data_IF_164550740389
#
_entry.id   IF_164550740389
#
_cell.length_a   1.000
_cell.length_b   1.000
_cell.length_c   1.000
_cell.angle_alpha   90.00
_cell.angle_beta   90.00
_cell.angle_gamma   90.00
#
_symmetry.space_group_name_H-M   'P 1'
#
loop_
_entity.id
_entity.type
_entity.pdbx_description
1 polymer ?
#
# COMPACT_ATOMS: atom_id res chain seq x y z
N UNK A 1 -11.47 33.61 -24.67
CA UNK A 1 -10.64 32.30 -23.79
C UNK A 1 -9.01 32.86 -22.96
N UNK A 2 -9.63 33.05 -21.98
CA UNK A 2 -8.26 33.03 -21.42
C UNK A 2 -7.31 31.88 -21.07
N UNK A 3 -6.40 32.25 -21.54
CA UNK A 3 -4.99 31.62 -21.29
C UNK A 3 -4.75 31.62 -19.88
N UNK A 4 -4.98 31.20 -18.79
CA UNK A 4 -4.41 30.42 -17.55
C UNK A 4 -2.99 29.70 -17.76
N UNK A 5 -1.83 31.14 -17.67
CA UNK A 5 -0.19 30.49 -18.15
C UNK A 5 -0.18 29.69 -16.51
N UNK A 6 0.46 28.52 -16.18
CA UNK A 6 1.03 28.20 -14.99
C UNK A 6 2.51 28.73 -14.25
N UNK A 7 3.05 29.41 -15.11
CA UNK A 7 4.02 30.05 -14.64
C UNK A 7 3.92 31.71 -15.16
N UNK A 8 4.43 32.31 -13.99
CA UNK A 8 4.93 34.31 -14.30
C UNK A 8 5.60 34.33 -15.03
N UNK A 9 6.05 34.86 -16.19
CA UNK A 9 7.05 35.55 -16.83
C UNK A 9 7.49 36.63 -16.15
N UNK A 10 8.35 36.69 -15.17
CA UNK A 10 9.04 37.64 -14.94
C UNK A 10 10.22 37.84 -15.62
N UNK A 11 11.04 38.80 -16.13
CA UNK A 11 12.66 38.82 -16.12
C UNK A 11 13.36 39.13 -15.21
N UNK A 12 14.36 38.23 -14.95
CA UNK A 12 15.21 38.39 -14.26
C UNK A 12 15.65 40.11 -13.81
N UNK A 13 15.49 41.40 -13.26
CA UNK A 13 16.05 42.01 -12.99
C UNK A 13 17.61 41.77 -11.94
N UNK A 14 18.65 41.84 -13.20
CA UNK A 14 19.67 41.84 -12.29
C UNK A 14 20.26 42.64 -11.11
N UNK A 15 19.36 42.34 -9.82
CA UNK A 15 20.63 42.62 -8.33
C UNK A 15 21.47 41.61 -8.43
N UNK A 16 22.52 41.81 -8.48
CA UNK A 16 23.81 40.94 -8.58
C UNK A 16 23.65 41.02 -6.61
N UNK A 17 23.69 39.77 -6.40
CA UNK A 17 23.39 39.13 -5.11
C UNK A 17 24.87 39.53 -4.36
N UNK A 18 24.90 40.89 -3.40
CA UNK A 18 26.24 40.91 -2.38
C UNK A 18 26.46 39.70 -2.30
N UNK A 19 27.79 39.59 -2.06
CA UNK A 19 28.41 38.49 -1.90
C UNK A 19 28.24 38.05 -0.06
N UNK A 20 27.30 37.59 0.58
CA UNK A 20 27.06 36.82 2.05
C UNK A 20 27.98 35.82 2.15
N UNK A 21 29.08 36.50 2.89
CA UNK A 21 30.14 35.53 3.39
C UNK A 21 29.96 33.82 4.11
N UNK A 22 28.71 33.51 3.40
CA UNK A 22 28.03 32.15 4.49
C UNK A 22 28.18 31.47 3.04
N UNK A 23 29.22 30.28 2.92
CA UNK A 23 28.80 29.25 2.27
C UNK A 23 27.79 28.53 1.95
N UNK A 24 26.79 28.75 1.19
CA UNK A 24 25.24 28.00 0.81
C UNK A 24 25.44 26.22 1.24
N UNK A 25 25.03 25.80 1.83
CA UNK A 25 24.81 24.34 2.03
C UNK A 25 24.84 23.74 0.46
N UNK A 26 25.52 22.72 0.11
CA UNK A 26 25.15 22.02 -0.87
C UNK A 26 24.12 20.89 -1.08
N UNK A 27 23.66 20.61 -0.74
CA UNK A 27 22.58 19.57 0.00
C UNK A 27 21.21 20.55 0.72
N UNK A 28 20.24 20.52 -0.32
CA UNK A 28 18.90 21.40 0.09
C UNK A 28 18.11 21.14 -0.78
N UNK A 29 16.77 20.88 -0.15
CA UNK A 29 15.28 21.14 -1.24
C UNK A 29 15.14 22.19 -0.36
N UNK A 30 14.26 23.43 -1.45
CA UNK A 30 14.31 24.51 -1.49
C UNK A 30 12.47 24.99 -1.68
N UNK A 31 11.59 25.53 -0.83
CA UNK A 31 10.48 25.34 -1.30
C UNK A 31 10.31 26.42 -1.79
N UNK A 32 9.36 26.97 -3.34
CA UNK A 32 8.98 28.25 -3.48
C UNK A 32 7.43 28.30 -4.06
N UNK A 33 6.71 29.66 -3.15
CA UNK A 33 5.05 29.89 -3.65
C UNK A 33 5.25 30.31 -4.87
N UNK A 34 4.17 29.79 -5.93
CA UNK A 34 3.88 30.14 -7.22
C UNK A 34 3.90 31.70 -7.79
N UNK A 35 3.59 32.30 -6.04
CA UNK A 35 3.53 33.77 -6.53
C UNK A 35 4.47 34.40 -6.14
N UNK A 36 5.79 33.79 -5.79
CA UNK A 36 7.34 34.36 -5.77
C UNK A 36 8.05 33.83 -5.50
N UNK A 37 8.88 33.91 -6.71
CA UNK A 37 10.17 33.03 -6.82
C UNK A 37 11.17 33.17 -5.92
N UNK A 38 11.55 33.95 -4.92
CA UNK A 38 12.44 34.58 -4.24
C UNK A 38 13.45 33.49 -3.38
N UNK A 39 14.60 33.23 -3.37
CA UNK A 39 15.61 32.14 -3.11
C UNK A 39 15.61 32.42 -1.78
N UNK A 40 15.69 33.50 -1.00
CA UNK A 40 16.12 33.90 0.05
C UNK A 40 15.75 33.43 1.36
N UNK A 41 13.97 33.75 1.44
CA UNK A 41 13.21 33.29 2.41
C UNK A 41 12.39 32.16 2.49
N UNK A 42 12.50 31.08 1.46
CA UNK A 42 12.44 29.92 0.83
C UNK A 42 12.46 29.19 2.42
N UNK A 43 11.46 28.28 2.89
CA UNK A 43 12.33 27.33 3.85
C UNK A 43 12.53 25.89 3.41
N UNK A 44 13.65 25.61 3.85
CA UNK A 44 15.10 24.78 3.14
C UNK A 44 15.36 23.16 4.26
N UNK A 45 15.35 22.35 3.55
CA UNK A 45 16.09 20.88 4.45
C UNK A 45 17.30 20.93 3.71
N UNK A 46 17.91 20.65 4.93
CA UNK A 46 19.61 19.90 4.80
C UNK A 46 19.77 18.53 5.19
N UNK A 47 20.46 17.94 3.95
CA UNK A 47 20.54 16.62 4.57
C UNK A 47 21.72 16.03 5.55
N UNK A 48 21.80 15.28 5.97
CA UNK A 48 22.39 15.09 7.32
C UNK A 48 23.94 14.58 7.40
N UNK A 49 24.28 13.80 6.29
CA UNK A 49 25.46 13.52 5.62
C UNK A 49 26.06 14.12 4.51
N UNK A 50 27.52 13.55 4.54
CA UNK A 50 28.17 14.11 3.32
C UNK A 50 28.36 13.26 2.13
N UNK A 51 28.49 13.58 1.17
CA UNK A 51 27.97 12.84 -0.34
C UNK A 51 27.17 12.13 -1.01
N UNK A 52 25.80 12.06 0.47
CA UNK A 52 24.55 10.99 -0.21
C UNK A 52 23.67 11.60 -1.50
N UNK A 53 24.17 12.23 -2.06
CA UNK A 53 23.11 12.95 -3.19
C UNK A 53 21.93 13.35 -2.17
N UNK A 54 21.60 14.05 -1.24
CA UNK A 54 20.11 14.16 -0.84
C UNK A 54 19.59 14.91 -1.71
N UNK A 55 18.02 15.27 -1.78
CA UNK A 55 17.40 15.43 -2.88
C UNK A 55 17.56 15.42 -4.34
N UNK A 56 18.42 14.13 -4.51
CA UNK A 56 18.41 13.92 -5.94
C UNK A 56 17.24 13.64 -6.80
N UNK A 57 15.94 12.87 -6.27
CA UNK A 57 14.97 12.28 -6.35
C UNK A 57 13.98 13.17 -5.37
N UNK A 58 12.49 13.43 -5.70
CA UNK A 58 12.07 14.03 -4.58
C UNK A 58 10.59 13.27 -5.44
N UNK A 59 9.63 13.40 -4.47
CA UNK A 59 7.87 12.60 -4.82
C UNK A 59 7.05 13.75 -3.34
N UNK A 60 6.43 14.26 -4.27
CA UNK A 60 4.58 14.47 -3.03
C UNK A 60 3.23 13.81 -3.12
N UNK A 61 3.12 13.06 -1.82
CA UNK A 61 1.70 12.33 -2.09
C UNK A 61 1.23 12.51 -0.51
N UNK A 62 0.29 12.79 -0.36
CA UNK A 62 -1.40 12.63 0.80
C UNK A 62 -0.69 11.33 1.31
N UNK A 63 0.48 10.84 1.86
CA UNK A 63 1.09 8.97 2.95
C UNK A 63 0.22 8.70 3.85
N UNK A 64 -0.16 10.04 4.82
CA UNK A 64 -1.12 9.23 5.80
C UNK A 64 -2.60 10.53 6.14
N UNK A 65 -3.32 10.58 4.98
CA UNK A 65 -4.59 10.54 4.28
C UNK A 65 -4.73 12.18 5.48
N UNK A 66 -4.37 12.96 5.70
CA UNK A 66 -4.58 13.99 6.08
C UNK A 66 -5.28 15.41 5.19
N UNK A 67 -5.15 14.90 3.85
CA UNK A 67 -5.54 16.24 3.05
C UNK A 67 -4.04 17.05 2.75
N UNK A 68 -2.99 17.19 3.05
CA UNK A 68 -1.62 17.50 2.21
C UNK A 68 -0.87 16.81 1.90
N UNK A 69 -0.09 17.78 0.79
CA UNK A 69 1.30 16.46 -0.06
C UNK A 69 2.19 16.72 1.36
N UNK A 70 2.40 15.72 1.42
CA UNK A 70 4.09 15.01 1.98
C UNK A 70 5.00 15.36 1.14
N UNK A 71 6.42 15.59 1.47
CA UNK A 71 7.52 15.03 0.80
C UNK A 71 8.55 13.97 0.68
N UNK A 72 9.30 13.28 0.37
CA UNK A 72 9.80 12.07 -0.15
C UNK A 72 10.99 12.66 -0.43
N UNK A 73 12.06 12.77 -0.54
CA UNK A 73 13.71 12.72 -0.51
C UNK A 73 14.54 11.72 -0.92
N UNK A 74 14.91 11.34 -2.37
CA UNK A 74 15.95 10.28 -2.28
C UNK A 74 17.38 10.32 -1.59
N UNK A 75 18.40 9.55 -1.88
CA UNK A 75 19.83 10.13 -1.35
C UNK A 75 20.30 8.63 -1.52
N UNK A 76 20.23 8.55 -2.82
CA UNK A 76 20.93 7.57 -3.12
C UNK A 76 22.16 6.72 -3.48
N UNK A 77 23.25 8.05 -2.80
CA UNK A 77 24.60 7.18 -2.59
C UNK A 77 24.34 7.70 -0.88
N UNK A 78 23.30 7.47 -0.55
CA UNK A 78 23.66 6.54 1.23
C UNK A 78 23.56 5.46 1.23
N UNK A 79 24.63 5.39 2.74
CA UNK A 79 25.16 4.18 3.59
C UNK A 79 24.29 3.60 3.96
N UNK A 80 23.82 2.21 4.27
CA UNK A 80 22.89 1.31 4.93
C UNK A 80 23.64 1.93 6.57
N UNK A 81 24.10 2.48 7.18
CA UNK A 81 24.61 2.56 8.52
C UNK A 81 25.22 1.26 9.08
N UNK A 82 25.67 0.82 8.14
CA UNK A 82 26.68 -0.76 8.45
C UNK A 82 27.91 -0.31 7.48
N UNK A 83 27.47 -1.33 6.76
CA UNK A 83 29.00 -1.64 5.98
C UNK A 83 28.47 -1.81 4.32
N UNK A 84 27.23 -1.19 3.89
CA UNK A 84 26.75 -1.23 2.39
C UNK A 84 26.93 -0.12 2.09
N UNK A 85 27.95 0.36 0.63
CA UNK A 85 28.17 1.56 0.36
C UNK A 85 26.93 1.92 -0.95
N UNK A 86 26.29 2.74 -1.31
CA UNK A 86 25.32 3.67 -2.17
C UNK A 86 24.58 3.04 -1.88
N UNK A 87 24.02 2.23 -1.06
CA UNK A 87 22.65 1.15 -0.95
C UNK A 87 21.38 2.35 -0.53
N UNK A 88 21.46 3.46 -0.65
CA UNK A 88 20.55 4.59 -0.95
C UNK A 88 19.85 4.84 0.32
N UNK A 89 19.27 5.76 0.37
CA UNK A 89 18.03 5.90 1.59
C UNK A 89 16.63 6.90 0.90
N UNK A 90 15.73 6.76 1.50
CA UNK A 90 14.56 8.04 1.14
C UNK A 90 14.05 8.41 2.60
N UNK A 91 13.87 9.95 2.35
CA UNK A 91 13.80 10.60 3.47
C UNK A 91 12.22 11.17 3.49
N UNK A 92 11.01 10.90 4.67
CA UNK A 92 9.80 11.26 4.30
C UNK A 92 9.69 12.09 5.37
N UNK A 93 8.92 13.41 4.73
CA UNK A 93 8.78 14.47 5.71
C UNK A 93 7.14 14.55 5.61
N UNK A 94 6.03 14.58 6.52
CA UNK A 94 5.00 15.03 6.71
C UNK A 94 4.80 16.24 6.84
N UNK A 95 3.47 16.99 6.38
CA UNK A 95 3.30 18.69 5.87
C UNK A 95 1.63 18.80 6.82
N UNK A 96 1.38 18.44 7.70
CA UNK A 96 -0.35 18.98 7.71
C UNK A 96 -0.38 20.08 7.73
N UNK A 97 -0.12 21.34 7.89
CA UNK A 97 -0.20 22.99 7.82
C UNK A 97 0.69 23.36 6.77
N UNK A 98 0.98 22.62 5.56
CA UNK A 98 2.08 22.72 4.67
C UNK A 98 3.06 23.37 4.94
N UNK A 99 3.16 23.08 5.88
CA UNK A 99 4.69 23.21 6.34
C UNK A 99 5.45 22.05 6.86
N UNK A 100 6.82 21.73 6.47
CA UNK A 100 7.38 20.74 6.99
C UNK A 100 8.42 20.96 7.57
N UNK A 101 8.57 19.72 8.78
CA UNK A 101 9.82 19.81 9.84
C UNK A 101 10.97 19.92 9.22
N UNK A 102 12.15 20.34 9.47
CA UNK A 102 13.55 20.15 9.29
C UNK A 102 14.06 18.73 9.51
N UNK A 103 13.02 18.07 9.82
CA UNK A 103 13.41 17.02 10.25
C UNK A 103 12.69 16.08 10.07
N UNK A 104 12.94 14.65 9.41
CA UNK A 104 12.39 13.87 8.65
C UNK A 104 11.93 12.95 9.18
N UNK A 105 10.62 12.71 9.45
CA UNK A 105 9.87 11.61 10.23
C UNK A 105 10.17 10.34 9.94
N UNK A 106 10.86 9.87 8.68
CA UNK A 106 10.88 8.85 8.47
C UNK A 106 12.30 8.77 7.47
N UNK A 107 12.88 7.63 7.85
CA UNK A 107 13.87 7.09 7.12
C UNK A 107 14.01 5.98 6.67
N UNK A 108 13.96 5.91 5.28
CA UNK A 108 13.90 4.41 5.09
C UNK A 108 15.47 3.98 4.12
N UNK A 109 16.36 2.98 4.92
CA UNK A 109 17.71 2.90 3.95
C UNK A 109 17.40 1.56 3.47
N UNK A 110 18.18 1.45 2.09
CA UNK A 110 18.30 0.80 1.48
C UNK A 110 19.22 -0.41 2.07
N UNK A 111 19.27 -1.79 1.77
CA UNK A 111 19.79 -2.87 2.38
C UNK A 111 21.00 -3.68 1.48
N UNK A 112 20.84 -3.34 0.17
CA UNK A 112 22.13 -4.08 -0.54
C UNK A 112 22.89 -3.02 -0.57
N UNK A 113 24.23 -3.47 -0.95
CA UNK A 113 25.25 -2.45 -1.55
C UNK A 113 24.72 -1.95 -3.06
N UNK A 114 25.34 -0.97 -3.28
CA UNK A 114 25.35 -0.47 -5.16
C UNK A 114 24.41 0.24 -5.43
N UNK A 115 22.82 -0.29 -4.50
CA UNK A 115 21.78 -0.56 -5.11
C UNK A 115 20.93 0.65 -5.44
N UNK A 116 21.67 1.81 -5.01
CA UNK A 116 21.10 2.94 -5.32
C UNK A 116 19.61 3.40 -4.93
N UNK A 117 19.34 2.63 -3.99
CA UNK A 117 17.54 3.27 -3.10
C UNK A 117 17.24 4.70 -3.48
N UNK A 118 16.01 4.77 -3.80
CA UNK A 118 16.23 6.23 -4.03
C UNK A 118 16.20 7.08 -4.83
N UNK A 119 16.72 6.53 -6.49
CA UNK A 119 16.91 6.84 -7.44
C UNK A 119 15.80 7.48 -8.17
N UNK A 120 14.82 6.68 -8.05
CA UNK A 120 13.53 7.11 -8.68
C UNK A 120 12.43 7.55 -7.68
N UNK A 121 11.70 8.55 -7.72
CA UNK A 121 10.90 8.30 -6.38
C UNK A 121 9.41 8.79 -7.31
N UNK A 122 8.01 7.99 -6.98
CA UNK A 122 7.02 8.03 -7.69
C UNK A 122 5.67 8.64 -6.52
N UNK A 123 5.28 8.92 -6.49
CA UNK A 123 3.98 8.92 -5.34
C UNK A 123 2.50 8.31 -7.00
N UNK A 124 2.84 7.06 -6.42
CA UNK A 124 1.60 6.31 -7.18
C UNK A 124 0.21 6.53 -7.30
N UNK A 125 -0.24 7.29 -6.51
CA UNK A 125 -1.79 7.52 -5.99
C UNK A 125 -2.40 6.45 -5.21
N UNK A 126 -3.28 6.37 -4.95
CA UNK A 126 -4.39 5.09 -4.26
C UNK A 126 -4.12 3.74 -4.83
N UNK A 127 -3.10 2.80 -5.09
CA UNK A 127 -2.39 1.87 -5.63
C UNK A 127 -3.95 0.98 -5.14
N UNK A 128 -3.92 0.81 -3.69
CA UNK A 128 -4.83 0.07 -3.38
C UNK A 128 -6.49 0.19 -2.90
N UNK A 129 -6.14 1.10 -3.37
CA UNK A 129 -7.65 2.21 -2.86
C UNK A 129 -8.38 1.88 -1.46
N UNK A 130 -7.21 2.01 -0.54
CA UNK A 130 -7.45 2.05 0.93
C UNK A 130 -7.90 3.23 1.93
N UNK A 131 -7.46 4.68 0.52
CA UNK A 131 -7.72 6.30 1.04
C UNK A 131 -6.68 6.61 1.46
N UNK A 132 -5.39 6.33 0.95
CA UNK A 132 -3.57 6.73 1.30
C UNK A 132 -3.41 6.67 -0.03
N UNK A 133 -2.53 7.85 -0.65
CA UNK A 133 -1.56 7.87 -1.66
C UNK A 133 -0.50 7.06 -1.23
N UNK A 134 0.36 5.81 -2.18
CA UNK A 134 1.44 5.22 -2.22
C UNK A 134 2.77 5.44 -2.59
N UNK A 135 3.96 5.35 -2.58
CA UNK A 135 4.72 5.81 -2.85
C UNK A 135 6.18 4.83 -3.31
N UNK A 136 6.38 5.00 -4.64
CA UNK A 136 6.83 3.74 -5.48
C UNK A 136 8.94 4.52 -5.18
N UNK A 137 9.78 3.34 -4.91
CA UNK A 137 11.27 3.98 -4.66
C UNK A 137 11.68 2.63 -5.75
N UNK A 138 12.74 3.42 -6.87
CA UNK A 138 13.36 2.98 -7.68
C UNK A 138 15.40 2.73 -7.39
N UNK A 139 15.14 1.00 -7.28
CA UNK A 139 16.76 0.95 -7.00
C UNK A 139 17.17 -0.33 -8.05
N UNK A 140 17.76 0.87 -9.29
CA UNK A 140 17.60 0.50 -10.62
C UNK A 140 19.22 -0.62 -10.93
N UNK A 141 20.02 -0.62 -9.54
CA UNK A 141 21.37 -1.32 -9.63
C UNK A 141 21.82 -2.51 -8.57
N UNK A 142 20.24 -2.17 -8.12
CA UNK A 142 19.60 -3.94 -7.07
C UNK A 142 19.92 -4.98 -8.03
N UNK A 143 20.22 -6.26 -7.34
CA UNK A 143 20.01 -7.46 -7.88
C UNK A 143 19.12 -7.61 -8.32
N UNK A 144 19.30 -8.53 -10.07
CA UNK A 144 18.27 -9.70 -10.31
C UNK A 144 17.99 -8.38 -11.68
N UNK A 145 18.71 -7.34 -11.89
CA UNK A 145 18.55 -6.09 -13.16
C UNK A 145 17.89 -4.86 -12.46
N UNK A 146 17.28 -4.97 -11.31
CA UNK A 146 17.01 -3.42 -10.73
C UNK A 146 15.85 -4.27 -10.11
N UNK A 147 15.23 -3.45 -9.18
CA UNK A 147 13.81 -3.09 -8.15
C UNK A 147 13.38 -2.01 -8.15
N UNK A 148 11.91 -1.88 -7.96
CA UNK A 148 11.08 -1.05 -7.57
C UNK A 148 10.51 -1.22 -6.13
N UNK A 149 10.32 -0.59 -5.36
CA UNK A 149 10.05 -0.90 -4.05
C UNK A 149 8.62 0.12 -3.70
N UNK A 150 7.65 -0.75 -3.15
CA UNK A 150 5.91 -0.27 -3.03
C UNK A 150 6.03 0.35 -1.81
N UNK A 151 5.41 1.16 -0.93
CA UNK A 151 5.15 1.40 0.30
C UNK A 151 3.30 1.94 0.21
N UNK A 152 2.58 1.35 0.65
CA UNK A 152 1.32 1.97 1.18
C UNK A 152 1.56 2.85 2.10
N UNK A 153 0.22 3.85 1.80
CA UNK A 153 0.06 4.77 2.59
C UNK A 153 -0.72 4.56 4.11
N UNK A 154 -1.17 5.12 4.80
CA UNK A 154 -2.06 4.56 6.29
C UNK A 154 -1.97 5.96 6.64
N UNK A 155 -2.97 5.57 8.10
CA UNK A 155 -3.16 6.73 9.13
C UNK A 155 -1.95 7.37 9.45
N UNK A 156 -1.18 6.14 9.96
CA UNK A 156 0.21 6.47 10.68
C UNK A 156 1.60 7.11 9.75
N UNK A 157 0.65 7.21 8.22
CA UNK A 157 2.01 7.51 7.40
C UNK A 157 2.92 6.17 6.67
N UNK A 158 3.90 6.26 5.97
CA UNK A 158 4.21 5.11 5.18
C UNK A 158 4.93 4.24 6.07
N UNK A 159 5.24 2.82 6.08
CA UNK A 159 6.05 2.32 6.56
C UNK A 159 7.16 1.84 6.24
N UNK A 160 8.70 1.28 7.50
CA UNK A 160 9.89 1.03 7.06
C UNK A 160 9.50 0.13 6.22
N UNK A 161 9.42 -0.66 6.00
CA UNK A 161 9.11 -1.91 4.79
C UNK A 161 8.17 -1.95 3.88
N UNK A 162 8.47 -2.05 3.01
CA UNK A 162 7.83 -2.17 1.58
C UNK A 162 6.99 -3.47 1.65
N UNK A 163 5.56 -2.85 1.02
CA UNK A 163 4.18 -3.81 0.61
C UNK A 163 4.68 -4.88 -0.28
N UNK A 164 5.00 -3.78 -1.28
CA UNK A 164 5.56 -4.90 -2.53
C UNK A 164 6.95 -4.33 -3.22
N UNK A 165 7.77 -5.67 -3.45
CA UNK A 165 8.80 -5.25 -4.59
C UNK A 165 8.69 -6.11 -6.05
N UNK A 166 8.74 -5.07 -6.58
CA UNK A 166 8.91 -5.36 -8.17
C UNK A 166 10.15 -5.56 -8.50
N UNK A 167 10.76 -7.01 -8.91
CA UNK A 167 12.33 -6.96 -9.50
C UNK A 167 11.94 -6.85 -10.99
N UNK A 168 13.01 -6.85 -11.62
CA UNK A 168 13.58 -6.77 -13.33
C UNK A 168 13.14 -8.22 -13.57
N UNK A 169 13.77 -9.23 -12.86
CA UNK A 169 13.13 -10.41 -13.19
C UNK A 169 12.09 -11.54 -12.75
N UNK A 170 11.04 -10.55 -12.28
CA UNK A 170 9.90 -10.83 -12.71
C UNK A 170 9.12 -10.80 -13.84
N UNK A 171 9.88 -9.94 -14.67
CA UNK A 171 9.50 -9.68 -16.25
C UNK A 171 10.45 -10.37 -17.21
N UNK A 172 9.94 -11.13 -18.39
CA UNK A 172 10.36 -11.29 -19.64
C UNK A 172 11.35 -10.01 -20.79
N UNK A 173 12.18 -10.35 -20.71
CA UNK A 173 13.33 -9.94 -21.65
C UNK A 173 14.47 -9.81 -21.40
N UNK A 174 14.28 -10.20 -19.83
CA UNK A 174 16.04 -9.44 -19.53
C UNK A 174 16.33 -7.93 -19.31
N UNK A 175 15.37 -7.50 -18.52
CA UNK A 175 15.55 -6.19 -18.22
C UNK A 175 16.50 -5.35 -17.00
N UNK A 176 17.39 -4.59 -17.75
CA UNK A 176 18.18 -3.40 -16.65
C UNK A 176 17.99 -2.75 -16.41
N UNK A 177 18.64 -2.13 -15.14
CA UNK A 177 18.25 -0.79 -14.53
C UNK A 177 16.57 -0.56 -14.17
N UNK A 178 16.17 -1.28 -13.89
CA UNK A 178 14.67 -1.67 -13.76
C UNK A 178 14.61 -0.42 -12.41
N UNK A 179 13.41 0.26 -12.30
CA UNK A 179 13.62 1.38 -11.64
C UNK A 179 14.39 2.46 -11.60
N UNK A 180 14.72 2.66 -12.71
CA UNK A 180 15.56 4.09 -13.26
C UNK A 180 14.38 5.49 -13.20
N UNK A 181 13.63 5.12 -13.49
CA UNK A 181 12.90 6.04 -13.73
C UNK A 181 11.49 5.21 -13.57
N UNK A 182 10.60 6.25 -12.64
CA UNK A 182 9.04 5.74 -12.21
C UNK A 182 7.93 6.62 -12.48
N UNK A 183 6.87 6.70 -13.29
CA UNK A 183 5.78 7.39 -12.83
C UNK A 183 4.56 6.28 -12.84
N UNK A 184 3.41 6.86 -12.04
CA UNK A 184 2.27 6.75 -11.71
C UNK A 184 1.20 7.60 -11.30
N UNK A 185 0.10 7.19 -10.59
CA UNK A 185 -0.96 7.73 -10.48
C UNK A 185 -2.03 8.24 -10.86
N UNK A 186 -2.24 7.60 -12.58
CA UNK A 186 -2.57 7.34 -13.64
C UNK A 186 -3.31 5.76 -13.92
N UNK A 187 -4.75 6.00 -14.24
CA UNK A 187 -5.84 4.73 -14.11
C UNK A 187 -5.45 4.17 -15.92
N UNK A 188 -4.86 3.65 -16.20
CA UNK A 188 -4.53 3.33 -18.30
C UNK A 188 -5.19 2.71 -19.08
N UNK A 189 -5.46 1.82 -18.21
CA UNK A 189 -6.02 0.78 -18.61
C UNK A 189 -7.89 0.49 -18.47
N UNK A 190 -8.13 1.67 -17.64
CA UNK A 190 -9.58 1.75 -16.80
C UNK A 190 -10.27 1.00 -15.71
N UNK A 191 -9.59 0.19 -14.70
CA UNK A 191 -10.30 -0.34 -14.10
C UNK A 191 -10.11 -0.39 -12.95
N UNK A 192 -9.73 1.42 -12.58
CA UNK A 192 -10.17 2.34 -11.82
C UNK A 192 -8.84 2.36 -10.36
N UNK A 193 -7.88 1.68 -10.59
CA UNK A 193 -6.44 1.69 -9.73
C UNK A 193 -5.93 2.23 -10.82
N UNK A 194 -5.07 3.16 -9.98
CA UNK A 194 -3.40 3.71 -11.34
C UNK A 194 -2.45 2.46 -11.06
N UNK A 195 -2.04 2.72 -12.45
CA UNK A 195 -0.79 2.24 -13.19
C UNK A 195 0.27 2.26 -12.84
N UNK A 196 1.26 2.03 -12.90
CA UNK A 196 2.51 2.46 -12.78
C UNK A 196 3.49 1.67 -14.11
N UNK A 197 4.58 2.99 -14.57
CA UNK A 197 5.24 2.90 -15.75
C UNK A 197 7.08 2.56 -15.18
N UNK A 198 7.57 1.91 -15.30
CA UNK A 198 9.08 1.71 -15.02
C UNK A 198 9.62 2.08 -16.22
N UNK A 199 10.65 2.75 -16.11
CA UNK A 199 11.79 2.65 -17.32
C UNK A 199 13.06 1.66 -16.61
N UNK A 200 13.57 1.14 -17.90
CA UNK A 200 14.65 0.36 -17.27
C UNK A 200 15.77 0.72 -18.71
N UNK A 201 16.74 1.55 -17.91
CA UNK A 201 17.52 2.82 -19.10
C UNK A 201 18.62 1.72 -19.37
N UNK A 202 19.19 0.59 -18.88
CA UNK A 202 20.26 -0.09 -19.34
C UNK A 202 19.82 -0.96 -20.14
N UNK A 203 18.08 -1.36 -20.47
CA UNK A 203 18.02 -2.52 -21.41
C UNK A 203 16.66 -1.33 -22.50
N UNK A 204 17.29 -0.23 -22.71
CA UNK A 204 16.35 0.74 -23.54
C UNK A 204 15.00 0.39 -23.44
N UNK A 205 14.28 -0.47 -22.35
CA UNK A 205 13.40 -0.69 -22.07
C UNK A 205 12.30 0.10 -21.35
N UNK A 206 10.95 -0.14 -21.06
CA UNK A 206 10.05 0.24 -20.27
C UNK A 206 8.77 -0.71 -20.14
N UNK A 207 8.65 -0.78 -18.71
CA UNK A 207 7.61 -2.32 -18.03
C UNK A 207 6.54 -1.38 -17.81
N UNK A 208 5.23 -1.73 -18.38
CA UNK A 208 3.88 -0.89 -17.93
C UNK A 208 3.15 -2.25 -17.32
N UNK A 209 2.80 -1.57 -15.82
CA UNK A 209 3.09 -2.79 -14.81
C UNK A 209 1.27 -2.01 -14.52
N UNK A 210 0.13 -2.97 -14.35
CA UNK A 210 -1.34 -3.04 -14.06
C UNK A 210 -1.38 -3.13 -12.95
N UNK A 211 -2.03 -2.06 -12.14
CA UNK A 211 -2.86 -2.43 -10.94
C UNK A 211 -3.90 -3.48 -10.86
N UNK A 212 -3.49 -4.19 -9.75
CA UNK A 212 -4.97 -5.66 -9.79
C UNK A 212 -5.96 -5.26 -8.68
N UNK A 213 -7.09 -5.04 -9.20
CA UNK A 213 -8.47 -4.97 -8.59
C UNK A 213 -7.84 -5.51 -6.85
N UNK A 214 -8.33 -4.73 -6.12
CA UNK A 214 -8.09 -5.63 -4.70
C UNK A 214 -9.24 -5.63 -3.94
N UNK A 215 -9.87 -6.56 -3.03
CA UNK A 215 -11.19 -7.14 -2.43
C UNK A 215 -11.03 -7.12 -1.02
N UNK A 216 -11.41 -6.12 -0.43
CA UNK A 216 -10.77 -6.01 1.03
C UNK A 216 -13.24 -6.51 1.64
N UNK A 217 -12.35 -8.06 2.11
CA UNK A 217 -13.63 -8.65 2.64
C UNK A 217 -13.29 -8.37 4.34
N UNK A 218 -14.55 -7.84 4.96
CA UNK A 218 -14.97 -7.84 6.43
C UNK A 218 -16.10 -9.07 6.75
N UNK A 219 -15.93 -10.16 7.49
CA UNK A 219 -16.19 -11.16 7.77
C UNK A 219 -17.14 -11.36 9.19
N UNK A 220 -17.64 -11.35 9.99
CA UNK A 220 -18.20 -11.83 11.14
C UNK A 220 -19.29 -13.54 11.28
N UNK A 221 -19.02 -14.30 12.41
CA UNK A 221 -19.77 -15.41 12.55
C UNK A 221 -20.11 -15.02 14.02
N UNK A 222 -21.36 -15.67 13.91
CA UNK A 222 -22.35 -15.84 15.49
C UNK A 222 -22.92 -17.11 15.42
N UNK A 223 -22.70 -17.53 16.42
CA UNK A 223 -23.93 -18.65 17.12
C UNK A 223 -25.19 -18.28 17.93
N UNK A 224 -26.19 -18.68 17.74
CA UNK A 224 -27.37 -18.46 18.64
C UNK A 224 -28.05 -19.93 19.01
N UNK A 225 -28.05 -20.57 20.20
CA UNK A 225 -27.12 -19.65 21.20
C UNK A 225 -25.93 -19.73 20.65
N UNK A 226 -25.54 -18.45 21.64
CA UNK A 226 -23.86 -18.79 22.12
C UNK A 226 -23.59 -19.86 22.95
N UNK A 227 -24.19 -20.88 23.32
CA UNK A 227 -24.16 -22.18 24.66
C UNK A 227 -25.18 -23.10 23.55
N UNK A 228 -24.26 -24.11 23.64
CA UNK A 228 -25.46 -25.60 23.27
C UNK A 228 -25.63 -26.53 24.42
N UNK A 229 -26.67 -25.81 24.89
CA UNK A 229 -27.35 -27.09 25.96
C UNK A 229 -27.52 -28.86 25.50
N UNK A 230 -26.83 -29.83 25.82
CA UNK A 230 -26.39 -30.68 25.78
C UNK A 230 -27.89 -31.46 26.06
N UNK A 231 -28.73 -31.29 26.94
CA UNK A 231 -30.04 -31.29 27.19
C UNK A 231 -31.31 -31.30 26.69
N UNK A 232 -31.16 -29.48 25.73
CA UNK A 232 -31.93 -29.75 25.10
C UNK A 232 -32.13 -29.95 23.74
N UNK A 233 -32.53 -31.32 23.24
CA UNK A 233 -32.92 -32.10 21.90
C UNK A 233 -33.90 -31.26 21.19
N UNK A 234 -33.67 -30.22 20.88
CA UNK A 234 -35.15 -29.58 19.93
C UNK A 234 -34.37 -29.87 18.84
N UNK A 235 -33.22 -30.18 18.26
CA UNK A 235 -33.64 -30.46 16.77
C UNK A 235 -33.34 -31.67 16.43
N UNK A 236 -34.00 -32.09 15.43
CA UNK A 236 -34.55 -33.14 14.60
C UNK A 236 -34.25 -33.47 13.16
N UNK A 237 -32.56 -34.52 13.39
CA UNK A 237 -32.02 -34.60 11.87
C UNK A 237 -32.61 -35.96 11.04
N UNK A 238 -32.93 -36.03 10.15
CA UNK A 238 -33.74 -37.29 9.62
C UNK A 238 -33.36 -38.21 9.87
N UNK A 239 -33.65 -39.20 10.40
CA UNK A 239 -33.06 -41.00 10.70
C UNK A 239 -32.68 -41.10 12.20
N UNK A 240 -32.71 -40.36 13.13
CA UNK A 240 -32.84 -40.76 14.96
C UNK A 240 -32.46 -39.62 15.35
N UNK A 241 -32.81 -40.25 16.57
CA UNK A 241 -32.50 -39.33 18.22
C UNK A 241 -32.57 -37.54 17.58
N UNK A 242 -32.95 -36.58 18.29
CA UNK A 242 -33.04 -35.60 18.56
C UNK A 242 -31.86 -35.00 19.18
N UNK A 243 -31.10 -34.28 18.40
CA UNK A 243 -29.50 -34.02 19.36
C UNK A 243 -29.50 -32.67 19.38
N UNK A 244 -28.86 -31.91 20.48
CA UNK A 244 -28.81 -30.70 20.85
C UNK A 244 -28.25 -29.48 19.70
N UNK A 245 -28.69 -28.63 19.64
CA UNK A 245 -28.23 -27.66 17.99
C UNK A 245 -28.60 -26.52 18.51
N UNK A 246 -28.11 -26.17 17.30
CA UNK A 246 -28.31 -24.35 17.18
C UNK A 246 -28.18 -23.25 16.22
N UNK A 247 -28.39 -22.44 15.59
CA UNK A 247 -28.43 -21.94 14.17
C UNK A 247 -26.95 -21.61 14.45
N UNK A 248 -26.04 -20.91 13.47
CA UNK A 248 -24.15 -19.95 13.16
C UNK A 248 -24.92 -19.29 11.94
N UNK A 249 -24.60 -18.35 12.27
CA UNK A 249 -24.73 -17.19 11.60
C UNK A 249 -23.68 -16.67 10.65
N UNK A 250 -23.37 -16.59 9.77
CA UNK A 250 -22.24 -15.95 9.25
C UNK A 250 -22.93 -14.56 7.91
N UNK A 251 -22.23 -13.69 8.29
CA UNK A 251 -22.35 -12.20 7.50
C UNK A 251 -20.79 -11.64 6.78
N UNK A 252 -20.82 -11.53 5.39
CA UNK A 252 -19.77 -10.84 4.86
C UNK A 252 -20.14 -9.77 4.13
N UNK A 253 -19.24 -8.61 4.63
CA UNK A 253 -19.06 -7.51 3.87
C UNK A 253 -18.15 -7.09 3.44
N UNK A 254 -17.97 -6.31 2.19
CA UNK A 254 -17.08 -5.86 1.50
C UNK A 254 -17.25 -3.76 1.39
N UNK A 255 -15.82 -3.71 1.39
CA UNK A 255 -15.83 -2.48 1.29
C UNK A 255 -14.74 -1.98 -0.19
N UNK A 256 -16.16 -1.44 -1.10
CA UNK A 256 -15.97 -0.71 -2.30
C UNK A 256 -15.68 -1.78 -3.28
N UNK A 257 -15.98 -2.79 -3.60
CA UNK A 257 -15.34 -3.28 -4.79
C UNK A 257 -16.07 -2.67 -6.01
N UNK A 258 -15.02 -2.60 -6.97
CA UNK A 258 -15.20 -1.52 -8.50
C UNK A 258 -15.52 -2.87 -9.32
N UNK A 259 -15.72 -4.28 -8.89
CA UNK A 259 -16.19 -5.32 -10.17
C UNK A 259 -17.39 -6.17 -9.25
N UNK A 260 -17.61 -7.37 -9.57
CA UNK A 260 -18.29 -8.11 -9.05
C UNK A 260 -17.52 -9.38 -9.13
N UNK A 261 -17.49 -9.78 -7.56
CA UNK A 261 -16.63 -10.97 -7.16
C UNK A 261 -17.44 -11.77 -6.80
N UNK A 262 -16.91 -13.12 -6.64
CA UNK A 262 -16.96 -14.29 -6.36
C UNK A 262 -16.52 -15.17 -5.39
N UNK A 263 -16.63 -15.26 -4.36
CA UNK A 263 -15.27 -15.47 -3.17
C UNK A 263 -16.01 -17.23 -2.97
N UNK A 264 -14.96 -17.85 -2.61
CA UNK A 264 -15.45 -19.56 -2.01
C UNK A 264 -15.27 -19.23 -0.66
N UNK A 265 -16.41 -19.66 -0.25
CA UNK A 265 -16.79 -19.40 1.90
C UNK A 265 -16.51 -20.71 1.96
N UNK A 266 -15.47 -21.41 3.04
CA UNK A 266 -15.43 -22.79 3.52
C UNK A 266 -15.71 -22.47 5.43
N UNK A 267 -16.94 -23.23 5.65
CA UNK A 267 -17.00 -22.94 7.17
C UNK A 267 -16.47 -24.42 7.39
N UNK A 268 -16.01 -24.29 8.48
CA UNK A 268 -15.38 -25.34 9.30
C UNK A 268 -15.92 -25.35 10.79
N UNK A 269 -16.54 -26.20 11.31
CA UNK A 269 -17.28 -26.21 12.72
C UNK A 269 -16.36 -27.28 13.54
N UNK A 270 -15.75 -26.89 14.52
CA UNK A 270 -14.67 -27.32 15.27
C UNK A 270 -13.82 -28.72 14.70
N UNK A 271 -12.70 -27.17 13.95
CA UNK A 271 -11.77 -28.20 13.26
C UNK A 271 -11.04 -29.19 14.11
N UNK A 272 -11.11 -29.20 15.56
CA UNK A 272 -9.94 -29.64 16.19
C UNK A 272 -10.44 -31.01 16.81
N UNK A 273 -11.95 -31.44 17.18
CA UNK A 273 -12.13 -32.53 17.75
C UNK A 273 -13.36 -33.11 16.74
N UNK A 274 -14.12 -32.00 16.11
CA UNK A 274 -14.91 -32.55 14.82
C UNK A 274 -16.48 -32.98 15.71
N UNK A 275 -17.03 -32.54 16.71
CA UNK A 275 -18.16 -32.61 17.59
C UNK A 275 -19.14 -32.15 17.38
N UNK A 276 -19.29 -30.93 16.27
CA UNK A 276 -20.24 -30.38 15.33
C UNK A 276 -20.77 -30.57 14.01
N UNK A 277 -21.33 -30.84 13.33
CA UNK A 277 -22.32 -31.00 11.94
C UNK A 277 -22.79 -29.90 11.53
N UNK A 278 -23.05 -29.62 10.41
CA UNK A 278 -24.59 -29.12 9.55
C UNK A 278 -25.67 -29.58 9.39
N UNK A 279 -26.87 -29.61 9.78
CA UNK A 279 -28.03 -30.27 9.92
C UNK A 279 -28.01 -30.55 8.72
N UNK A 280 -28.49 -29.78 7.49
CA UNK A 280 -28.33 -30.20 6.07
C UNK A 280 -27.31 -30.66 5.19
N UNK A 281 -26.54 -31.03 5.53
CA UNK A 281 -25.20 -31.32 5.07
C UNK A 281 -24.58 -32.71 5.63
N UNK A 282 -25.32 -33.13 7.03
CA UNK A 282 -24.49 -34.08 8.04
C UNK A 282 -22.54 -34.02 7.40
N UNK A 283 -22.25 -32.85 7.48
CA UNK A 283 -20.36 -33.14 7.33
C UNK A 283 -20.38 -31.98 8.74
N UNK A 284 -19.27 -31.67 8.98
CA UNK A 284 -18.65 -30.61 9.71
C UNK A 284 -17.80 -29.48 9.02
N UNK A 285 -17.67 -29.46 8.21
CA UNK A 285 -17.12 -28.39 6.15
C UNK A 285 -18.00 -28.36 5.81
N UNK A 286 -18.15 -27.66 5.01
CA UNK A 286 -19.12 -26.76 4.22
C UNK A 286 -18.32 -25.44 3.21
N UNK A 287 -18.47 -25.94 1.87
CA UNK A 287 -17.98 -24.29 0.92
C UNK A 287 -18.88 -24.35 0.35
N UNK A 288 -19.64 -22.43 0.00
CA UNK A 288 -20.18 -22.05 -0.86
C UNK A 288 -19.67 -20.60 -1.44
N UNK A 289 -20.46 -20.46 -2.48
CA UNK A 289 -19.92 -19.41 -3.05
C UNK A 289 -20.93 -18.29 -3.13
N UNK A 290 -20.26 -17.20 -2.34
CA UNK A 290 -20.54 -15.84 -2.07
C UNK A 290 -20.44 -14.81 -3.53
N UNK A 291 -21.42 -14.61 -4.12
CA UNK A 291 -21.47 -13.40 -4.78
C UNK A 291 -21.55 -12.30 -4.15
N UNK A 292 -20.38 -11.37 -4.17
CA UNK A 292 -20.54 -10.10 -3.51
C UNK A 292 -20.31 -9.14 -4.23
N UNK A 293 -21.44 -7.88 -4.57
CA UNK A 293 -21.88 -7.41 -5.51
C UNK A 293 -21.69 -5.65 -4.99
N UNK A 294 -21.68 -4.70 -5.89
CA UNK A 294 -21.05 -3.23 -5.51
C UNK A 294 -22.58 -2.77 -5.06
N UNK A 295 -22.00 -2.13 -4.04
CA UNK A 295 -23.33 -1.08 -3.34
C UNK A 295 -23.25 -1.72 -1.70
N UNK A 296 -23.55 -0.68 -1.48
CA UNK A 296 -23.71 -0.90 0.33
C UNK A 296 -25.27 -1.05 0.81
N UNK A 297 -25.18 -2.67 0.20
CA UNK A 297 -26.86 -3.51 0.79
C UNK A 297 -26.08 -4.05 2.00
N UNK A 298 -27.07 -4.84 2.81
CA UNK A 298 -26.43 -5.71 3.82
C UNK A 298 -26.00 -6.41 3.15
N UNK A 299 -24.23 -6.85 3.56
CA UNK A 299 -23.42 -8.22 2.87
C UNK A 299 -24.16 -9.59 2.89
N UNK A 300 -23.59 -10.68 2.12
CA UNK A 300 -24.08 -11.96 2.06
C UNK A 300 -24.16 -12.35 3.48
N UNK A 301 -25.52 -12.29 4.21
CA UNK A 301 -25.75 -12.89 5.20
C UNK A 301 -26.37 -14.36 5.19
N UNK A 302 -26.01 -15.41 5.56
CA UNK A 302 -25.93 -16.93 5.84
C UNK A 302 -26.39 -17.37 7.05
N UNK A 303 -27.61 -18.16 7.14
CA UNK A 303 -27.67 -18.58 8.33
C UNK A 303 -28.06 -20.61 8.12
N UNK A 304 -27.23 -21.17 8.83
CA UNK A 304 -26.72 -22.55 8.85
C UNK A 304 -27.46 -23.25 10.19
N UNK A 305 -28.27 -24.17 10.28
CA UNK A 305 -28.73 -25.25 11.10
C UNK A 305 -27.55 -26.17 11.51
N UNK A 306 -27.00 -26.20 13.39
CA UNK A 306 -25.97 -27.00 13.56
C UNK A 306 -26.49 -28.41 14.63
N UNK A 307 -25.86 -29.13 14.86
CA UNK A 307 -25.96 -29.87 15.99
C UNK A 307 -24.78 -30.69 15.95
N UNK A 308 -24.64 -31.07 17.81
CA UNK A 308 -23.45 -31.91 18.19
C UNK A 308 -23.98 -33.14 18.03
N UNK A 309 -22.55 -33.77 17.58
CA UNK A 309 -22.50 -35.42 17.67
C UNK A 309 -22.10 -35.78 18.96
N UNK A 310 -23.20 -36.59 19.05
CA UNK A 310 -22.93 -37.34 20.61
C UNK A 310 -22.31 -38.77 20.67
N UNK A 311 -22.35 -39.22 19.54
CA UNK A 311 -20.99 -40.48 18.95
C UNK A 311 -19.92 -40.23 19.30
N UNK A 312 -19.62 -38.66 19.75
CA UNK A 312 -18.41 -38.43 20.22
C UNK A 312 -17.84 -37.75 20.91
N UNK A 313 -18.76 -37.82 22.23
CA UNK A 313 -18.81 -36.78 23.49
C UNK A 313 -18.52 -38.66 24.66
N UNK A 314 -19.12 -39.76 24.18
CA UNK A 314 -19.12 -40.92 25.43
C UNK A 314 -17.78 -41.94 25.06
N UNK A 315 -16.84 -41.10 24.67
CA UNK A 315 -15.36 -41.28 24.60
C UNK A 315 -14.09 -40.80 25.46
#
# INVERSE_FOLDING_TARGET
>A
MASRRWWPRRRPTQTTPQRANGRRPWRQIAFYEATSLRPAAAPRLAGSSLATKFGFSLAAGDWDGDGAADLAAGAPLAHDGKNAPDAGAVYVYYAPAKTVSPRPALEIRGRTAWARFGHALACLGDVDRDGFDDLAVGAPFDSDGGSVYVFHGRPEGLGAEPTQVLRASDFDGAVRGFGFSIDGGIDMDANGYPDVLVGAAASDSAVFIRSAPVLAVEGAVAFDPPEVSLNNRSCSVSGGRADAGGEAAVCLQLKRPLFLAAVNVTLQLDPKQGRLAFVHYKQNQITYEAILSQGGGPGDVRTFEVYVLVSVLEG
#
